data_IF_780516443393
#
_entry.id   IF_780516443393
#
_cell.length_a   1.000
_cell.length_b   1.000
_cell.length_c   1.000
_cell.angle_alpha   90.00
_cell.angle_beta   90.00
_cell.angle_gamma   90.00
#
_symmetry.space_group_name_H-M   'P 1'
#
loop_
_entity.id
_entity.type
_entity.pdbx_description
1 polymer ?
#
# COMPACT_ATOMS: atom_id res chain seq x y z
N UNK A 1 4.85 27.67 -1.65
CA UNK A 1 4.37 26.05 -2.17
C UNK A 1 2.83 26.70 -2.82
N UNK A 2 2.23 26.58 -4.31
CA UNK A 2 1.30 26.77 -5.02
C UNK A 2 0.15 26.56 -4.04
N UNK A 3 -1.23 27.58 -4.03
CA UNK A 3 -2.60 27.05 -3.06
C UNK A 3 -3.12 26.84 -3.65
N UNK A 4 -2.80 26.42 -5.19
CA UNK A 4 -4.01 25.78 -6.25
C UNK A 4 -3.61 24.05 -6.84
N UNK A 5 -4.66 23.86 -7.24
CA UNK A 5 -4.29 22.18 -7.85
C UNK A 5 -3.79 22.39 -8.83
N UNK A 6 -3.40 21.44 -9.43
CA UNK A 6 -2.66 20.97 -10.78
C UNK A 6 -3.18 19.97 -10.99
N UNK A 7 -3.37 19.96 -12.47
CA UNK A 7 -4.08 18.61 -13.56
C UNK A 7 -3.01 17.79 -13.21
N UNK A 8 -2.98 16.74 -12.56
CA UNK A 8 -1.80 15.75 -13.50
C UNK A 8 -1.79 14.76 -14.41
N UNK A 9 -3.13 13.91 -14.06
CA UNK A 9 -3.34 12.77 -15.10
C UNK A 9 -5.21 13.02 -15.08
N UNK A 10 -5.20 12.66 -16.43
CA UNK A 10 -6.68 12.13 -17.31
C UNK A 10 -6.81 10.52 -17.57
N UNK A 11 -7.99 9.57 -16.85
CA UNK A 11 -8.19 8.28 -17.42
C UNK A 11 -9.69 8.27 -17.56
N UNK A 12 -9.69 7.71 -19.00
CA UNK A 12 -10.54 7.44 -19.44
C UNK A 12 -11.11 5.49 -18.22
N UNK A 13 -12.43 5.33 -18.08
CA UNK A 13 -12.50 4.52 -17.25
C UNK A 13 -13.85 4.11 -17.83
N UNK A 14 -14.13 3.36 -18.81
CA UNK A 14 -14.85 2.67 -19.22
C UNK A 14 -15.53 3.97 -19.71
N UNK A 15 -16.73 4.37 -19.86
CA UNK A 15 -17.68 5.25 -20.45
C UNK A 15 -17.40 6.94 -19.42
N UNK A 16 -16.36 6.99 -18.55
CA UNK A 16 -16.52 8.15 -17.77
C UNK A 16 -14.95 8.79 -17.38
N UNK A 17 -14.81 9.97 -17.64
CA UNK A 17 -13.55 10.53 -17.40
C UNK A 17 -13.08 11.36 -15.92
N UNK A 18 -12.05 10.48 -15.70
CA UNK A 18 -11.48 10.98 -14.34
C UNK A 18 -10.33 11.99 -14.78
N UNK A 19 -10.55 13.34 -13.49
CA UNK A 19 -9.57 14.00 -13.68
C UNK A 19 -8.87 14.22 -11.76
N UNK A 20 -7.19 14.07 -11.87
CA UNK A 20 -6.76 13.89 -10.85
C UNK A 20 -5.87 14.81 -10.58
N UNK A 21 -6.16 15.74 -9.99
CA UNK A 21 -5.09 16.91 -9.55
C UNK A 21 -4.58 16.89 -8.13
N UNK A 22 -3.41 17.60 -7.89
CA UNK A 22 -2.77 17.73 -6.53
C UNK A 22 -2.48 18.94 -6.10
N UNK A 23 -2.24 19.27 -5.36
CA UNK A 23 -0.94 20.25 -4.67
C UNK A 23 -0.71 19.80 -3.71
N UNK A 24 0.68 20.02 -3.62
CA UNK A 24 1.66 20.36 -2.17
C UNK A 24 1.27 20.77 -0.93
N UNK A 25 1.28 19.88 -0.03
CA UNK A 25 0.72 19.60 1.40
C UNK A 25 2.11 19.27 2.84
N UNK A 26 1.84 20.62 3.43
CA UNK A 26 3.16 20.38 4.22
C UNK A 26 3.17 19.05 5.19
N UNK A 27 2.03 18.94 5.96
CA UNK A 27 1.58 17.77 6.46
C UNK A 27 1.55 16.13 6.30
N UNK A 28 0.99 16.10 4.54
CA UNK A 28 0.48 14.64 4.22
C UNK A 28 1.84 14.50 2.60
N UNK A 29 2.67 15.71 2.56
CA UNK A 29 3.43 15.95 1.11
C UNK A 29 2.31 16.21 -0.16
N UNK A 30 1.48 15.70 -0.54
CA UNK A 30 0.28 15.95 -1.26
C UNK A 30 -1.08 15.70 -0.85
N UNK A 31 -2.54 16.73 -1.28
CA UNK A 31 -3.80 16.60 -1.62
C UNK A 31 -3.75 16.26 -2.69
N UNK A 32 -4.57 14.89 -3.09
CA UNK A 32 -5.13 14.95 -4.00
C UNK A 32 -6.65 15.19 -4.18
N UNK A 33 -6.66 15.84 -5.75
CA UNK A 33 -8.26 15.54 -5.93
C UNK A 33 -8.54 15.00 -6.88
N UNK A 34 -9.88 14.16 -7.27
CA UNK A 34 -10.40 13.38 -7.85
C UNK A 34 -11.23 13.40 -8.45
N UNK A 35 -11.57 13.53 -9.79
CA UNK A 35 -12.78 14.22 -9.81
C UNK A 35 -13.62 13.64 -11.23
N UNK A 36 -14.84 13.41 -11.38
CA UNK A 36 -15.63 12.65 -12.67
C UNK A 36 -15.82 14.28 -13.52
N UNK A 37 -15.26 14.07 -14.41
CA UNK A 37 -15.34 15.14 -15.80
C UNK A 37 -17.00 16.02 -15.93
N UNK A 38 -17.54 14.94 -16.16
CA UNK A 38 -18.79 15.47 -16.31
C UNK A 38 -19.55 15.84 -15.29
N UNK A 39 -19.46 15.75 -14.24
CA UNK A 39 -20.03 15.83 -13.16
C UNK A 39 -19.73 16.62 -12.30
N UNK A 40 -19.38 17.94 -12.17
CA UNK A 40 -18.62 18.94 -11.46
C UNK A 40 -18.54 18.73 -10.26
N UNK A 41 -19.85 17.99 -9.29
CA UNK A 41 -20.32 17.89 -8.02
C UNK A 41 -19.46 16.40 -7.64
N UNK A 42 -19.34 15.79 -8.55
CA UNK A 42 -18.48 14.48 -8.24
C UNK A 42 -16.69 14.77 -7.99
N UNK A 43 -16.93 14.25 -7.17
CA UNK A 43 -15.45 14.53 -6.60
C UNK A 43 -15.18 13.82 -5.04
N UNK A 44 -13.77 13.49 -5.15
CA UNK A 44 -13.35 13.50 -3.42
C UNK A 44 -11.78 14.39 -3.12
N UNK A 45 -11.44 14.55 -2.32
CA UNK A 45 -10.08 14.95 -1.84
C UNK A 45 -9.45 14.08 -0.61
N UNK A 46 -8.64 13.51 -1.15
CA UNK A 46 -7.70 12.39 0.00
C UNK A 46 -6.36 13.45 -0.27
N UNK A 47 -5.77 13.38 1.30
CA UNK A 47 -4.16 13.43 1.32
C UNK A 47 -3.15 11.78 0.89
N UNK A 48 -2.62 12.31 0.20
CA UNK A 48 -1.41 11.08 -0.55
C UNK A 48 -1.33 10.01 0.55
N UNK A 49 -1.21 9.95 1.85
CA UNK A 49 -1.31 8.59 2.83
C UNK A 49 -2.26 7.92 2.86
N UNK A 50 -3.61 8.54 3.08
CA UNK A 50 -5.25 8.36 2.34
C UNK A 50 -5.32 7.44 0.89
N UNK A 51 -4.49 8.52 -0.02
CA UNK A 51 -4.59 7.57 -1.55
C UNK A 51 -3.73 6.49 -1.34
N UNK A 52 -2.96 6.21 -0.62
CA UNK A 52 -1.83 4.99 -0.83
C UNK A 52 -2.75 3.82 0.14
N UNK A 53 -3.50 4.17 1.24
CA UNK A 53 -4.70 3.24 1.50
C UNK A 53 -5.60 2.56 1.28
N UNK A 54 -5.92 3.82 0.07
CA UNK A 54 -7.41 3.83 -1.31
C UNK A 54 -6.75 2.13 -2.06
N UNK A 55 -5.60 2.85 -2.61
CA UNK A 55 -5.09 1.57 -3.39
C UNK A 55 -5.07 -0.13 -2.99
N UNK A 56 -4.61 0.00 -1.02
CA UNK A 56 -4.68 -1.08 -0.86
C UNK A 56 -6.17 -1.87 -0.39
N UNK A 57 -6.78 -0.90 -0.27
CA UNK A 57 -8.34 -1.06 0.27
C UNK A 57 -9.39 -1.49 -1.11
N UNK A 58 -8.94 -0.84 -2.44
CA UNK A 58 -9.34 -1.33 -3.29
C UNK A 58 -8.74 -2.71 -4.20
N UNK A 59 -7.25 -2.79 -3.48
CA UNK A 59 -7.16 -4.58 -4.00
C UNK A 59 -7.59 -5.34 -3.17
N UNK A 60 -8.21 -5.33 -1.93
CA UNK A 60 -8.70 -6.11 -0.79
C UNK A 60 -10.56 -6.57 -1.84
N UNK A 61 -10.96 -5.00 -2.32
CA UNK A 61 -12.32 -5.20 -3.00
C UNK A 61 -12.06 -6.11 -4.16
N UNK A 62 -11.28 -5.91 -5.17
CA UNK A 62 -10.92 -6.22 -6.42
C UNK A 62 -10.80 -8.11 -6.71
N UNK A 63 -9.85 -8.44 -5.22
CA UNK A 63 -10.06 -9.83 -4.91
C UNK A 63 -11.70 -10.42 -4.49
N UNK A 64 -11.99 -9.67 -3.86
CA UNK A 64 -13.38 -10.13 -3.30
C UNK A 64 -14.43 -10.25 -4.95
N UNK A 65 -14.32 -9.14 -5.34
CA UNK A 65 -15.04 -9.46 -6.64
C UNK A 65 -14.46 -10.36 -7.65
N UNK A 66 -13.48 -10.84 -7.89
CA UNK A 66 -12.76 -12.29 -8.14
C UNK A 66 -13.11 -13.34 -8.29
N UNK A 67 -13.44 -13.22 -6.49
CA UNK A 67 -13.71 -14.83 -5.87
C UNK A 67 -15.13 -14.74 -5.85
N UNK A 68 -15.95 -13.85 -5.83
CA UNK A 68 -17.49 -13.94 -6.35
C UNK A 68 -17.70 -14.19 -7.25
N UNK A 69 -17.77 -15.93 -7.86
CA UNK A 69 -18.51 -15.74 -9.40
C UNK A 69 -18.93 -17.38 -9.36
N UNK A 70 -20.30 -17.38 -9.79
CA UNK A 70 -20.99 -16.11 -10.89
C UNK A 70 -20.86 -14.74 -9.70
N UNK A 71 -21.18 -13.67 -10.51
CA UNK A 71 -21.95 -12.45 -10.09
C UNK A 71 -23.42 -12.67 -10.01
N UNK A 72 -23.80 -12.24 -8.77
CA UNK A 72 -25.36 -11.83 -8.57
C UNK A 72 -25.72 -10.85 -9.77
N UNK A 73 -26.77 -10.81 -9.87
CA UNK A 73 -27.72 -9.57 -10.97
C UNK A 73 -27.72 -8.26 -10.45
N UNK A 74 -28.25 -8.47 -8.89
CA UNK A 74 -27.82 -7.17 -8.56
C UNK A 74 -27.36 -7.41 -7.00
N UNK A 75 -26.99 -6.63 -6.24
CA UNK A 75 -26.07 -6.59 -4.78
C UNK A 75 -24.92 -5.73 -4.77
N UNK A 76 -25.11 -5.47 -3.41
CA UNK A 76 -23.78 -5.31 -2.98
C UNK A 76 -22.88 -6.40 -2.33
N UNK A 77 -21.86 -6.07 -2.98
CA UNK A 77 -20.20 -7.06 -2.71
C UNK A 77 -19.31 -7.16 -1.48
N UNK A 78 -19.12 -5.88 -1.90
CA UNK A 78 -17.65 -5.66 -0.03
C UNK A 78 -18.44 -3.96 -0.13
N UNK A 79 -17.52 -4.00 1.33
CA UNK A 79 -17.40 -2.33 1.91
C UNK A 79 -16.23 -2.49 2.69
N UNK A 80 -15.43 -1.27 2.55
CA UNK A 80 -14.07 -0.77 3.12
C UNK A 80 -14.74 0.54 3.76
N UNK A 81 -13.94 1.28 4.62
CA UNK A 81 -13.44 2.54 4.87
C UNK A 81 -12.00 2.85 5.49
N UNK A 82 -11.92 3.79 5.37
CA UNK A 82 -10.60 4.78 6.00
C UNK A 82 -11.25 5.79 6.78
N UNK A 83 -11.01 5.67 8.07
CA UNK A 83 -11.18 6.69 8.90
C UNK A 83 -9.90 7.29 9.48
N UNK A 84 -9.88 9.13 9.16
CA UNK A 84 -9.09 9.61 9.03
C UNK A 84 -9.57 10.87 10.52
N UNK A 85 -8.63 11.66 11.14
CA UNK A 85 -8.88 12.74 11.97
C UNK A 85 -9.92 13.74 11.08
N UNK A 86 -10.30 14.15 10.16
CA UNK A 86 -11.07 15.34 9.83
C UNK A 86 -12.15 14.39 8.71
N UNK A 87 -11.77 13.53 8.18
CA UNK A 87 -12.83 12.85 7.14
C UNK A 87 -12.82 11.43 7.64
N UNK A 88 -13.85 10.99 7.17
CA UNK A 88 -14.22 9.04 6.18
C UNK A 88 -14.63 8.95 5.01
N UNK A 89 -13.63 7.80 4.72
CA UNK A 89 -14.08 7.63 3.30
C UNK A 89 -14.54 6.30 3.13
N UNK A 90 -15.81 6.00 2.50
CA UNK A 90 -16.38 4.41 2.85
C UNK A 90 -16.27 4.24 0.88
N UNK A 91 -15.91 2.92 1.02
CA UNK A 91 -15.83 2.40 -0.37
C UNK A 91 -17.08 1.07 -0.48
N UNK A 92 -17.68 1.64 -1.39
CA UNK A 92 -19.47 0.68 -1.37
C UNK A 92 -19.24 -0.25 -2.85
N UNK A 93 -18.52 -1.72 -2.81
CA UNK A 93 -18.75 -1.96 -4.51
C UNK A 93 -19.98 -2.87 -4.46
N UNK A 94 -20.27 -2.68 -5.50
CA UNK A 94 -22.28 -2.89 -5.51
C UNK A 94 -21.71 -3.90 -6.97
N UNK A 95 -22.70 -4.47 -7.35
CA UNK A 95 -23.13 -5.24 -9.04
C UNK A 95 -24.26 -4.63 -9.19
N UNK A 96 -24.54 -4.32 -10.57
CA UNK A 96 -25.85 -3.55 -11.24
C UNK A 96 -25.92 -4.74 -12.51
N UNK A 97 -26.76 -4.77 -12.89
CA UNK A 97 -26.93 -5.82 -14.23
C UNK A 97 -25.60 -6.77 -14.44
N UNK A 98 -25.18 -7.79 -13.69
CA UNK A 98 -24.10 -8.45 -13.54
C UNK A 98 -22.47 -7.26 -13.72
N UNK A 99 -22.63 -5.89 -13.48
CA UNK A 99 -21.50 -4.61 -13.54
C UNK A 99 -21.10 -4.38 -12.64
N UNK A 100 -19.67 -4.77 -11.98
CA UNK A 100 -19.00 -3.72 -11.13
C UNK A 100 -19.31 -2.09 -10.90
N UNK A 101 -19.66 -1.60 -9.91
CA UNK A 101 -20.44 -0.10 -9.65
C UNK A 101 -19.40 0.16 -8.08
N UNK A 102 -18.64 0.81 -8.28
CA UNK A 102 -17.88 0.82 -6.96
C UNK A 102 -18.22 2.80 -6.43
N UNK A 103 -19.13 3.15 -5.38
CA UNK A 103 -19.23 3.64 -4.48
C UNK A 103 -18.11 5.23 -3.71
N UNK A 104 -17.16 5.75 -3.75
CA UNK A 104 -16.93 5.99 -2.57
C UNK A 104 -17.08 7.76 -2.45
N UNK A 105 -17.63 7.48 -1.03
CA UNK A 105 -18.03 8.58 -0.21
C UNK A 105 -17.22 9.18 0.61
N UNK A 106 -16.61 10.66 0.75
CA UNK A 106 -15.85 11.23 1.52
C UNK A 106 -17.45 12.13 2.40
N UNK A 107 -17.22 11.85 3.34
CA UNK A 107 -17.49 12.56 4.76
C UNK A 107 -16.83 13.45 5.71
N UNK A 108 -17.31 15.02 5.67
CA UNK A 108 -15.86 15.42 6.80
C UNK A 108 -16.76 15.30 8.19
N UNK A 109 -15.65 15.24 8.82
CA UNK A 109 -15.96 15.22 10.55
C UNK A 109 -16.07 16.24 11.55
N UNK A 110 -15.74 17.48 10.83
CA UNK A 110 -15.88 18.58 11.48
C UNK A 110 -17.33 18.95 11.30
N UNK A 111 -18.31 19.58 11.99
CA UNK A 111 -19.32 20.54 11.96
C UNK A 111 -19.91 21.27 10.73
N UNK A 112 -19.14 21.33 9.95
CA UNK A 112 -19.26 21.96 8.17
C UNK A 112 -20.24 20.82 7.60
N UNK A 113 -21.85 21.72 7.85
CA UNK A 113 -22.81 20.94 7.59
C UNK A 113 -22.51 21.00 5.18
N UNK A 114 -21.55 20.30 4.66
CA UNK A 114 -22.48 20.08 3.45
C UNK A 114 -22.46 18.14 2.90
N UNK A 115 -23.40 18.25 2.47
CA UNK A 115 -23.50 17.31 1.67
C UNK A 115 -22.26 16.59 1.39
N UNK A 116 -22.29 14.89 1.36
CA UNK A 116 -20.89 14.04 1.49
C UNK A 116 -20.51 14.29 0.03
N UNK A 117 -19.36 14.36 -0.57
CA UNK A 117 -18.76 14.40 -1.84
C UNK A 117 -18.13 12.75 -1.84
N UNK A 118 -18.95 12.64 -3.32
CA UNK A 118 -18.61 11.05 -4.01
C UNK A 118 -18.14 11.22 -5.34
N UNK A 119 -17.35 9.97 -5.65
CA UNK A 119 -17.24 9.53 -6.73
C UNK A 119 -17.88 8.36 -6.98
N UNK A 120 -17.98 7.99 -8.37
CA UNK A 120 -19.14 6.57 -8.75
C UNK A 120 -18.03 5.85 -10.03
N UNK A 121 -17.58 5.14 -9.73
CA UNK A 121 -16.34 4.15 -10.51
C UNK A 121 -17.35 2.83 -11.26
N UNK A 122 -16.94 2.79 -12.61
CA UNK A 122 -17.70 1.86 -13.19
C UNK A 122 -16.70 0.69 -13.65
N UNK A 123 -15.76 0.72 -12.73
CA UNK A 123 -14.47 -0.48 -13.27
C UNK A 123 -13.39 0.11 -11.96
N UNK A 124 -13.37 -0.55 -11.18
CA UNK A 124 -12.23 -0.63 -10.15
C UNK A 124 -10.97 -0.71 -10.56
N UNK A 125 -10.61 -1.86 -11.04
CA UNK A 125 -9.70 -2.07 -11.14
C UNK A 125 -9.03 -1.64 -12.32
N UNK A 126 -9.60 -1.40 -13.35
CA UNK A 126 -9.25 0.08 -14.32
C UNK A 126 -8.86 1.58 -13.31
N UNK A 127 -9.77 1.73 -12.36
CA UNK A 127 -9.80 2.91 -11.55
C UNK A 127 -8.27 2.82 -10.56
N UNK A 128 -8.10 1.64 -9.74
CA UNK A 128 -7.22 1.52 -9.31
C UNK A 128 -5.34 0.98 -9.79
N UNK A 129 -5.35 0.82 -10.62
CA UNK A 129 -4.52 0.80 -11.43
C UNK A 129 -3.84 2.36 -11.71
N UNK A 130 -4.53 2.91 -12.46
CA UNK A 130 -4.39 4.50 -12.63
C UNK A 130 -4.24 5.47 -11.44
N UNK A 131 -4.79 5.04 -10.29
CA UNK A 131 -4.35 5.74 -9.45
C UNK A 131 -3.30 5.18 -8.69
N UNK A 132 -2.70 4.13 -8.29
CA UNK A 132 -1.59 3.34 -7.75
C UNK A 132 -0.15 4.05 -8.35
N UNK A 133 -0.10 4.23 -9.81
CA UNK A 133 0.50 5.01 -10.71
C UNK A 133 0.77 6.11 -10.33
N UNK A 134 -0.31 6.88 -10.45
CA UNK A 134 0.32 8.24 -9.93
C UNK A 134 -0.19 8.61 -8.18
N UNK A 135 0.14 7.58 -7.28
CA UNK A 135 0.42 7.47 -6.13
C UNK A 135 1.91 7.16 -5.71
N UNK A 136 1.82 6.28 -6.39
CA UNK A 136 3.57 5.96 -6.68
C UNK A 136 4.45 7.05 -6.93
N UNK A 137 4.15 7.84 -7.90
CA UNK A 137 4.69 9.29 -8.59
C UNK A 137 5.19 10.15 -7.21
N UNK A 138 3.80 10.65 -7.05
CA UNK A 138 3.59 11.47 -5.93
C UNK A 138 4.26 11.14 -4.46
N UNK A 139 4.52 9.75 -4.25
CA UNK A 139 5.10 9.43 -2.74
C UNK A 139 6.32 9.66 -3.43
N UNK A 140 6.78 9.15 -4.52
CA UNK A 140 8.09 9.39 -4.60
C UNK A 140 8.84 11.10 -4.41
N UNK A 141 8.53 12.09 -5.09
CA UNK A 141 8.30 13.04 -5.45
C UNK A 141 8.19 14.07 -4.25
N UNK A 142 6.76 14.04 -3.05
CA UNK A 142 6.29 14.80 -2.98
C UNK A 142 6.41 14.51 -1.17
N UNK A 143 6.84 13.11 -0.71
CA UNK A 143 7.19 12.49 0.41
C UNK A 143 8.54 12.56 1.01
N UNK A 144 9.35 13.35 1.42
CA UNK A 144 10.98 12.68 2.11
C UNK A 144 11.14 11.74 2.14
N UNK A 145 12.28 11.02 1.99
CA UNK A 145 12.67 9.50 2.19
C UNK A 145 13.49 9.88 3.47
N UNK A 146 13.55 9.34 4.76
CA UNK A 146 14.11 9.49 6.23
C UNK A 146 14.56 8.27 6.80
N UNK A 147 15.53 8.26 7.23
CA UNK A 147 15.85 6.93 8.29
C UNK A 147 15.54 7.83 9.83
N UNK A 148 14.77 6.97 10.59
CA UNK A 148 14.63 7.81 11.71
C UNK A 148 15.20 6.27 12.92
N UNK A 149 15.38 6.51 14.03
CA UNK A 149 15.90 5.74 15.02
C UNK A 149 14.86 5.80 16.14
N UNK A 150 14.28 4.80 17.08
CA UNK A 150 13.98 4.91 18.12
C UNK A 150 14.39 4.96 19.53
N UNK A 151 13.92 5.03 20.66
CA UNK A 151 13.93 5.11 21.75
C UNK A 151 14.97 3.58 21.85
N UNK A 152 14.27 2.55 21.64
CA UNK A 152 15.15 1.21 21.76
C UNK A 152 16.11 1.02 21.06
N UNK A 153 16.60 1.77 19.97
CA UNK A 153 17.90 2.39 19.02
C UNK A 153 17.39 1.42 17.67
N UNK A 154 16.41 1.12 17.49
CA UNK A 154 15.64 0.43 15.81
C UNK A 154 15.62 1.40 15.22
N UNK A 155 16.72 1.69 14.07
CA UNK A 155 16.53 2.56 12.88
C UNK A 155 15.42 1.47 12.04
N UNK A 156 14.35 2.37 11.02
CA UNK A 156 13.89 2.13 10.49
C UNK A 156 13.78 3.03 9.27
N UNK A 157 13.15 2.89 7.87
CA UNK A 157 13.42 4.18 6.72
C UNK A 157 11.84 4.01 6.66
N UNK A 158 11.27 5.45 6.58
CA UNK A 158 10.06 6.25 6.75
C UNK A 158 9.89 7.08 5.04
N UNK A 159 8.96 7.25 5.24
CA UNK A 159 8.16 7.83 3.82
C UNK A 159 6.75 8.66 4.32
N UNK A 160 6.89 10.00 4.60
CA UNK A 160 5.62 10.02 5.27
C UNK A 160 5.16 9.35 7.17
N UNK A 161 3.98 9.15 6.99
CA UNK A 161 3.55 8.22 7.95
C UNK A 161 3.76 7.11 7.52
N UNK A 162 4.28 6.40 7.06
CA UNK A 162 4.77 5.07 6.26
C UNK A 162 6.29 4.57 7.09
N UNK A 163 6.17 3.63 7.40
CA UNK A 163 8.00 2.47 7.57
C UNK A 163 8.04 1.57 6.13
N UNK A 164 9.07 1.47 5.68
CA UNK A 164 9.84 0.10 5.39
C UNK A 164 10.08 -1.18 5.71
N UNK A 165 8.92 -2.44 5.63
CA UNK A 165 9.11 -3.28 5.58
C UNK A 165 9.37 -4.29 4.11
N UNK A 166 10.56 -5.13 4.72
CA UNK A 166 11.11 -6.16 3.65
C UNK A 166 10.75 -7.35 3.52
N UNK A 167 10.13 -7.92 3.03
CA UNK A 167 9.18 -9.30 2.39
C UNK A 167 9.63 -10.36 1.41
N UNK A 168 9.50 -11.23 1.84
CA UNK A 168 9.93 -12.23 0.14
C UNK A 168 8.32 -12.88 -0.10
N UNK A 169 7.95 -12.13 -1.45
CA UNK A 169 6.22 -12.60 -1.78
C UNK A 169 6.66 -14.22 -2.21
N UNK A 170 7.39 -14.50 -2.57
CA UNK A 170 7.42 -16.26 -3.05
C UNK A 170 7.80 -17.02 -2.22
N UNK A 171 8.55 -17.15 -1.08
CA UNK A 171 8.37 -17.77 0.40
C UNK A 171 8.83 -17.16 1.26
N UNK A 172 8.63 -17.62 2.44
CA UNK A 172 8.93 -16.66 3.74
C UNK A 172 10.48 -17.35 3.86
N UNK A 173 11.63 -15.87 3.55
CA UNK A 173 12.55 -15.90 4.29
C UNK A 173 12.81 -16.12 5.29
N UNK A 174 13.68 -17.08 5.76
CA UNK A 174 14.26 -17.76 7.22
C UNK A 174 14.91 -16.38 7.83
N UNK A 175 13.65 -15.77 8.46
CA UNK A 175 13.57 -15.19 9.44
C UNK A 175 13.58 -15.66 11.08
N UNK A 176 13.60 -17.41 10.55
CA UNK A 176 12.85 -18.44 11.76
C UNK A 176 13.44 -18.63 12.77
N UNK A 177 15.10 -18.56 12.80
CA UNK A 177 15.17 -18.84 14.46
C UNK A 177 16.36 -18.50 15.25
N UNK A 178 17.27 -17.12 14.66
CA UNK A 178 18.59 -16.72 15.34
C UNK A 178 18.49 -15.06 15.18
N UNK A 179 17.31 -14.41 14.52
CA UNK A 179 17.42 -12.74 14.98
C UNK A 179 16.66 -12.19 15.34
N UNK A 180 16.63 -11.27 16.44
CA UNK A 180 15.56 -10.61 17.00
C UNK A 180 14.76 -9.68 15.48
N UNK A 181 13.83 -10.46 15.30
CA UNK A 181 13.07 -10.62 13.48
C UNK A 181 13.14 -8.77 12.90
N UNK A 182 12.72 -7.91 14.23
CA UNK A 182 12.71 -6.31 13.67
C UNK A 182 13.46 -5.93 13.16
N UNK A 183 14.66 -6.16 13.62
CA UNK A 183 15.83 -5.42 13.19
C UNK A 183 16.12 -5.65 11.61
N UNK A 184 16.18 -6.80 11.23
CA UNK A 184 16.73 -7.52 9.43
C UNK A 184 15.11 -6.27 8.82
N UNK A 185 13.82 -6.74 9.06
CA UNK A 185 12.73 -6.17 8.58
C UNK A 185 12.35 -5.21 8.33
N UNK A 186 13.23 -4.39 9.22
CA UNK A 186 13.34 -2.48 9.49
C UNK A 186 14.67 -1.96 8.86
N UNK A 187 15.53 -3.00 8.68
CA UNK A 187 16.95 -2.37 8.30
C UNK A 187 17.10 -1.58 6.73
N UNK A 188 17.36 0.24 7.31
CA UNK A 188 17.32 0.94 6.37
C UNK A 188 18.45 0.79 4.84
N UNK A 189 19.28 -0.01 5.31
CA UNK A 189 20.61 -0.14 4.52
C UNK A 189 19.99 -1.29 3.77
N UNK A 190 19.27 -2.33 3.94
CA UNK A 190 18.66 -3.02 3.06
C UNK A 190 17.68 -2.82 2.06
N UNK A 191 16.89 -2.07 3.10
CA UNK A 191 15.57 -1.28 2.11
C UNK A 191 16.44 -0.21 1.14
N UNK A 192 17.43 0.90 1.55
CA UNK A 192 18.01 1.47 0.22
C UNK A 192 18.01 0.53 -0.94
N UNK A 193 19.51 -0.94 -0.67
CA UNK A 193 19.87 -1.80 -1.79
C UNK A 193 18.40 -2.09 -2.37
N UNK A 194 17.45 -2.57 -1.63
CA UNK A 194 16.11 -2.90 -2.54
C UNK A 194 15.62 -2.06 -3.07
N UNK A 195 15.58 -0.74 -2.95
CA UNK A 195 14.93 0.24 -3.57
C UNK A 195 15.72 0.73 -5.17
N UNK A 196 16.76 1.12 -4.30
CA UNK A 196 18.09 2.05 -5.61
C UNK A 196 18.52 1.01 -6.55
N UNK A 197 19.48 0.35 -5.90
CA UNK A 197 20.02 -0.31 -6.48
C UNK A 197 19.91 -1.81 -7.21
N UNK A 198 18.80 -2.62 -6.38
CA UNK A 198 18.35 -3.83 -6.96
C UNK A 198 19.25 -4.92 -7.38
N UNK A 199 20.52 -4.60 -7.45
CA UNK A 199 21.52 -5.63 -7.35
C UNK A 199 21.73 -6.38 -6.53
N UNK A 200 21.08 -7.93 -6.66
CA UNK A 200 21.17 -8.93 -6.27
C UNK A 200 22.77 -9.37 -5.97
N UNK A 201 23.86 -9.44 -5.92
CA UNK A 201 25.12 -9.91 -5.56
C UNK A 201 24.88 -8.65 -4.19
N UNK A 202 24.94 -7.33 -5.07
CA UNK A 202 25.56 -6.06 -3.72
C UNK A 202 24.44 -6.71 -2.03
N UNK A 203 23.08 -6.86 -2.70
CA UNK A 203 21.80 -7.16 -1.51
C UNK A 203 22.42 -8.58 -0.76
N UNK A 204 23.38 -9.95 -1.38
CA UNK A 204 23.43 -10.61 -0.67
C UNK A 204 24.84 -10.44 0.13
N UNK A 205 25.84 -9.85 -0.43
CA UNK A 205 27.08 -9.49 0.09
C UNK A 205 26.53 -8.89 1.45
N UNK A 206 26.19 -7.62 1.47
CA UNK A 206 25.52 -7.19 2.43
C UNK A 206 24.52 -7.57 4.10
N UNK A 207 23.61 -8.96 3.51
CA UNK A 207 23.19 -9.65 4.29
C UNK A 207 24.23 -10.47 4.92
N UNK A 208 25.11 -11.10 4.38
CA UNK A 208 26.54 -11.86 4.73
C UNK A 208 27.18 -11.29 5.69
N UNK A 209 27.31 -10.20 5.38
CA UNK A 209 27.90 -9.44 5.90
C UNK A 209 27.47 -9.22 7.77
N UNK A 210 26.18 -8.64 8.05
CA UNK A 210 25.31 -7.51 8.39
C UNK A 210 24.32 -9.07 9.41
N UNK A 211 23.94 -10.06 8.93
CA UNK A 211 23.33 -10.98 9.40
C UNK A 211 23.82 -12.31 8.82
N UNK A 212 25.57 -12.61 9.48
CA UNK A 212 26.20 -13.61 9.23
C UNK A 212 25.26 -15.19 9.54
N UNK A 213 24.22 -15.04 10.80
CA UNK A 213 23.46 -16.58 11.05
C UNK A 213 22.69 -16.67 10.56
N UNK A 214 21.97 -15.41 9.40
CA UNK A 214 21.10 -16.00 8.83
C UNK A 214 20.87 -17.27 7.83
N UNK A 215 22.45 -16.84 7.09
CA UNK A 215 22.95 -17.70 6.50
C UNK A 215 22.97 -19.01 6.91
N UNK A 216 23.69 -19.56 8.26
CA UNK A 216 23.73 -20.51 8.84
C UNK A 216 22.49 -21.27 9.16
N UNK A 217 21.05 -21.09 9.35
CA UNK A 217 19.44 -21.29 9.70
C UNK A 217 19.21 -21.80 8.24
N UNK A 218 19.62 -20.62 7.25
CA UNK A 218 19.56 -20.61 5.92
C UNK A 218 19.70 -22.50 5.40
N UNK A 219 21.28 -22.43 5.70
CA UNK A 219 21.88 -23.42 5.13
C UNK A 219 21.38 -25.14 5.78
N UNK A 220 21.03 -24.74 7.07
CA UNK A 220 20.80 -26.40 7.73
C UNK A 220 19.27 -27.05 7.50
N UNK A 221 18.39 -25.99 7.38
CA UNK A 221 16.91 -26.54 7.56
C UNK A 221 16.19 -26.72 6.17
N UNK A 222 17.19 -26.22 4.88
CA UNK A 222 16.52 -26.12 3.59
C UNK A 222 17.94 -26.92 2.90
N UNK A 223 17.25 -28.04 2.26
CA UNK A 223 17.90 -28.70 1.35
C UNK A 223 18.32 -28.23 -0.42
N UNK A 224 18.74 -26.54 -0.59
CA UNK A 224 18.87 -26.05 -1.34
C UNK A 224 19.63 -26.61 -2.41
N UNK A 225 19.40 -26.31 -3.76
CA UNK A 225 20.01 -26.12 -4.75
C UNK A 225 21.22 -24.76 -4.85
N UNK A 226 22.40 -24.61 -4.81
CA UNK A 226 22.86 -23.23 -4.79
C UNK A 226 22.66 -22.54 -5.56
N UNK A 227 21.62 -22.99 -6.84
CA UNK A 227 21.09 -22.08 -7.61
C UNK A 227 19.59 -21.52 -7.50
N UNK A 228 19.36 -22.23 -6.23
CA UNK A 228 17.99 -21.80 -5.54
C UNK A 228 18.02 -19.77 -4.94
N UNK A 229 19.34 -19.66 -4.80
CA UNK A 229 19.41 -18.89 -3.80
C UNK A 229 19.31 -17.27 -4.16
N UNK A 230 19.75 -17.20 -5.57
CA UNK A 230 19.49 -16.02 -6.67
C UNK A 230 18.08 -15.52 -6.15
N UNK A 231 17.04 -16.37 -6.30
CA UNK A 231 15.81 -16.25 -6.68
C UNK A 231 15.08 -15.95 -5.31
N UNK A 232 15.55 -15.92 -4.10
CA UNK A 232 15.52 -15.49 -2.89
C UNK A 232 15.85 -14.05 -2.72
N UNK A 233 16.88 -13.54 -3.01
CA UNK A 233 17.02 -11.79 -2.96
C UNK A 233 16.57 -11.00 -4.43
N UNK A 234 16.15 -11.92 -5.60
CA UNK A 234 15.71 -11.30 -6.45
C UNK A 234 13.77 -11.13 -6.29
N UNK A 235 13.54 -11.47 -5.38
CA UNK A 235 12.58 -11.46 -4.84
C UNK A 235 12.03 -10.85 -3.90
N UNK A 236 13.53 -10.23 -3.00
CA UNK A 236 13.31 -9.36 -1.96
C UNK A 236 12.21 -7.86 -2.52
N UNK A 237 11.30 -7.75 -1.63
CA UNK A 237 10.78 -6.25 -1.97
C UNK A 237 10.13 -5.51 -0.77
N UNK A 238 9.79 -4.33 -0.92
CA UNK A 238 9.85 -3.58 0.29
C UNK A 238 8.16 -3.05 0.43
N UNK A 239 7.82 -2.67 1.21
CA UNK A 239 6.04 -2.74 1.83
C UNK A 239 6.02 -1.63 2.75
N UNK A 240 5.40 -0.77 2.20
CA UNK A 240 5.19 0.67 2.77
C UNK A 240 3.61 0.59 4.04
N UNK A 241 4.23 0.22 5.39
CA UNK A 241 3.19 0.15 6.20
C UNK A 241 3.07 1.01 7.27
N UNK A 242 1.52 1.73 7.48
CA UNK A 242 1.37 3.23 8.19
C UNK A 242 1.83 2.67 9.47
N UNK A 243 2.71 3.45 10.05
CA UNK A 243 2.91 3.46 11.71
C UNK A 243 1.89 3.70 12.68
N UNK A 244 2.57 2.21 13.18
CA UNK A 244 1.56 1.52 14.62
C UNK A 244 0.15 0.73 13.89
N UNK A 245 0.84 0.40 13.14
CA UNK A 245 -0.40 -0.72 12.01
C UNK A 245 0.58 -1.79 12.07
N UNK A 246 -0.43 -2.93 13.02
CA UNK A 246 0.13 -4.19 13.02
C UNK A 246 0.01 -4.91 11.35
N UNK A 247 0.99 -5.80 11.64
CA UNK A 247 1.01 -6.63 10.19
C UNK A 247 1.91 -7.76 10.65
N UNK A 248 1.48 -8.89 9.57
CA UNK A 248 2.04 -9.83 9.56
C UNK A 248 3.03 -10.62 8.09
N UNK A 249 3.94 -11.50 8.15
CA UNK A 249 4.68 -11.76 7.62
C UNK A 249 4.22 -12.99 6.68
N UNK A 250 4.47 -13.47 5.61
CA UNK A 250 3.37 -14.12 4.71
C UNK A 250 2.03 -13.91 5.24
N UNK A 251 1.13 -12.87 4.88
CA UNK A 251 -0.19 -12.25 4.71
C UNK A 251 0.16 -11.95 3.19
N UNK A 252 -0.39 -12.99 2.65
CA UNK A 252 -0.61 -12.10 0.83
C UNK A 252 -1.73 -10.90 0.89
N UNK A 253 -1.56 -9.79 0.53
CA UNK A 253 -2.44 -9.08 0.40
C UNK A 253 -3.84 -9.64 0.12
N UNK A 254 -4.61 -9.21 1.04
CA UNK A 254 -5.97 -10.15 1.29
C UNK A 254 -6.52 -10.90 2.40
N UNK A 255 -5.80 -11.90 2.93
CA UNK A 255 -5.67 -12.45 3.91
C UNK A 255 -6.53 -12.00 5.31
N UNK A 256 -7.70 -12.17 5.82
CA UNK A 256 -7.49 -12.14 7.22
C UNK A 256 -7.02 -13.29 7.85
N UNK A 257 -6.20 -13.19 8.65
CA UNK A 257 -5.08 -13.89 9.16
C UNK A 257 -5.71 -14.16 10.98
N UNK A 258 -6.56 -14.74 10.58
CA UNK A 258 -6.94 -14.93 12.88
C UNK A 258 -6.05 -15.01 13.64
N UNK A 259 -6.19 -14.93 14.99
CA UNK A 259 -4.68 -14.52 16.36
C UNK A 259 -4.34 -15.70 16.39
N UNK A 260 -4.36 -16.90 15.93
CA UNK A 260 -3.67 -17.87 16.86
C UNK A 260 -2.71 -18.32 15.45
N UNK A 261 -1.88 -18.30 16.54
CA UNK A 261 -0.31 -19.16 16.23
C UNK A 261 1.06 -18.29 15.66
N UNK A 262 0.86 -17.40 14.62
CA UNK A 262 1.80 -16.57 14.14
C UNK A 262 2.22 -15.26 15.02
N UNK A 263 3.67 -14.33 14.95
CA UNK A 263 4.21 -13.03 15.54
C UNK A 263 3.00 -12.22 14.32
N UNK A 264 3.32 -11.20 15.40
CA UNK A 264 2.65 -9.96 15.14
C UNK A 264 3.65 -8.88 15.03
N UNK A 265 4.26 -7.92 14.15
CA UNK A 265 5.15 -6.96 13.71
C UNK A 265 4.09 -5.59 14.03
N UNK A 266 4.60 -4.26 14.49
CA UNK A 266 3.99 -3.33 14.39
C UNK A 266 5.13 -1.97 13.72
N UNK A 267 4.48 -1.50 13.07
CA UNK A 267 5.24 -0.64 11.97
C UNK A 267 5.57 0.69 12.49
#
# INVERSE_FOLDING_TARGET
>A
MSPYFSLCKKAMIRSKEFEFYYKQDASHGAILKIAEKAIPANRIYVPLDVAIELCERLELLEQLYQEFRPLPENGQLGYQEIVEAESTYKLELSVRRYRQNLLITQSKKRLTRGPPDNINIPDMSDFRRELAELVEHLSTNCLELLVETDESGLSRMVRGNRVAVIYCPVRPWPWTHSYQRQQLLLDPQLVGLILVDRNVDRIRHYCERVYPDLMLDTYVDMDYDHDEWSVFYENLKVRWIRRGQQFRINERPGTLSLKHEDQWFTA
#
